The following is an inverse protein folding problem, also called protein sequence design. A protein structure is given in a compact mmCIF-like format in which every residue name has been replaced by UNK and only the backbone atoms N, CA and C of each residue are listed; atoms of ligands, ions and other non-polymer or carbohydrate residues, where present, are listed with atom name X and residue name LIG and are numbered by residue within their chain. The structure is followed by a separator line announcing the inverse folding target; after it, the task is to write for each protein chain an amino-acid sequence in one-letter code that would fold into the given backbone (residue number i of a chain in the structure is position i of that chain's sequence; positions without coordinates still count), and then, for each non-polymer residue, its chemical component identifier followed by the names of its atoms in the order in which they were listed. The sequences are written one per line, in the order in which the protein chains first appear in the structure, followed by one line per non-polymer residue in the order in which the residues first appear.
data_IF_457119497019
#
_entry.id   IF_457119497019
#
_cell.length_a   1.000
_cell.length_b   1.000
_cell.length_c   1.000
_cell.angle_alpha   90.00
_cell.angle_beta   90.00
_cell.angle_gamma   90.00
#
_symmetry.space_group_name_H-M   'P 1'
#
loop_
_entity.id
_entity.type
_entity.pdbx_description
1 polymer ?
#
# COMPACT_ATOMS: atom_id res chain seq x y z
N UNK A 1 18.79 18.60 20.72
CA UNK A 1 17.62 19.21 19.68
C UNK A 1 18.11 18.08 18.60
N UNK A 2 16.65 17.66 18.31
CA UNK A 2 17.22 16.36 17.61
C UNK A 2 16.50 16.58 15.91
N UNK A 3 17.57 16.79 15.51
CA UNK A 3 17.57 16.58 14.07
C UNK A 3 16.85 15.34 13.49
N UNK A 4 15.75 15.47 13.06
CA UNK A 4 15.04 14.67 12.24
C UNK A 4 15.58 15.10 10.63
N UNK A 5 16.13 14.14 10.48
CA UNK A 5 17.30 13.85 9.33
C UNK A 5 15.42 13.03 8.37
N UNK A 6 15.26 14.16 7.77
CA UNK A 6 13.86 13.81 6.81
C UNK A 6 14.76 13.35 5.22
N UNK A 7 14.80 11.52 5.84
CA UNK A 7 15.41 11.40 4.44
C UNK A 7 14.89 11.19 3.24
N UNK A 8 15.04 12.26 2.38
CA UNK A 8 14.76 12.70 0.82
C UNK A 8 14.96 10.96 0.31
N UNK A 9 14.02 10.38 0.63
CA UNK A 9 13.68 8.80 -0.30
C UNK A 9 13.91 9.90 -1.98
N UNK A 10 14.36 9.03 -2.59
CA UNK A 10 14.33 9.14 -3.94
C UNK A 10 12.99 9.20 -4.35
N UNK A 11 12.10 9.80 -5.06
CA UNK A 11 10.90 9.82 -5.69
C UNK A 11 10.62 8.38 -6.26
N UNK A 12 10.89 7.38 -5.41
CA UNK A 12 10.11 6.25 -5.96
C UNK A 12 8.24 6.61 -5.88
N UNK A 13 8.64 6.83 -6.92
CA UNK A 13 6.88 7.19 -7.28
C UNK A 13 5.77 6.13 -6.24
N UNK A 14 5.59 6.49 -5.33
CA UNK A 14 4.38 6.23 -4.25
C UNK A 14 3.23 5.28 -4.97
N UNK A 15 2.48 6.07 -6.23
CA UNK A 15 1.62 5.47 -6.86
C UNK A 15 2.25 4.27 -7.38
N UNK A 16 2.91 4.04 -8.15
CA UNK A 16 3.24 2.83 -8.47
C UNK A 16 3.53 2.08 -8.10
N UNK A 17 4.14 2.33 -6.65
CA UNK A 17 4.39 1.48 -5.49
C UNK A 17 3.33 1.07 -4.83
N UNK A 18 2.17 2.13 -4.66
CA UNK A 18 0.84 1.34 -3.98
C UNK A 18 -0.16 0.71 -4.95
N UNK A 19 0.04 0.78 -6.92
CA UNK A 19 -0.87 -0.20 -7.13
C UNK A 19 0.43 -1.57 -7.38
N UNK A 20 1.70 -0.85 -7.19
CA UNK A 20 2.21 -2.59 -7.56
C UNK A 20 1.81 -3.49 -6.23
N UNK A 21 1.72 -3.02 -4.77
CA UNK A 21 0.76 -3.63 -3.64
C UNK A 21 -0.65 -4.37 -3.79
N UNK A 22 -0.95 -3.45 -4.51
CA UNK A 22 -2.09 -3.31 -4.71
C UNK A 22 -2.98 -4.70 -5.73
N UNK A 23 -1.23 -5.11 -7.06
CA UNK A 23 -1.09 -6.46 -7.46
C UNK A 23 -1.38 -7.36 -6.54
N UNK A 24 -0.77 -7.44 -5.68
CA UNK A 24 -0.09 -8.54 -5.08
C UNK A 24 -0.88 -8.76 -3.87
N UNK A 25 -1.43 -7.59 -2.94
CA UNK A 25 -2.10 -7.66 -1.79
C UNK A 25 -3.69 -7.82 -2.51
N UNK A 26 -4.37 -8.94 -2.42
CA UNK A 26 -5.79 -9.28 -2.90
C UNK A 26 -6.70 -10.18 -1.86
N UNK A 27 -7.93 -9.68 -1.87
CA UNK A 27 -9.26 -10.66 -1.59
C UNK A 27 -8.99 -11.97 -1.82
N UNK A 28 -8.43 -12.79 -0.91
CA UNK A 28 -9.01 -14.01 -1.29
C UNK A 28 -10.20 -14.49 -0.65
N UNK A 29 -11.12 -15.97 -1.02
CA UNK A 29 -12.60 -16.15 -1.41
C UNK A 29 -12.67 -16.23 0.66
N UNK A 30 -11.70 -16.45 1.29
CA UNK A 30 -12.10 -16.88 2.73
C UNK A 30 -12.07 -15.29 3.58
N UNK A 31 -11.88 -14.53 2.52
CA UNK A 31 -11.78 -13.25 3.00
C UNK A 31 -10.43 -12.22 3.76
N UNK A 32 -9.52 -13.31 3.69
CA UNK A 32 -7.69 -12.89 4.11
C UNK A 32 -7.18 -12.70 2.77
N UNK A 33 -6.00 -11.73 2.87
CA UNK A 33 -5.24 -10.99 2.11
C UNK A 33 -4.49 -12.25 1.38
N UNK A 34 -4.55 -12.45 0.34
CA UNK A 34 -3.26 -13.41 -0.13
C UNK A 34 -2.52 -12.80 -0.38
N UNK A 35 -1.46 -12.49 -0.49
CA UNK A 35 -0.15 -11.41 -0.88
C UNK A 35 0.56 -11.68 0.63
N UNK A 36 -0.48 -11.50 2.24
CA UNK A 36 -0.25 -11.54 3.30
C UNK A 36 0.77 -12.87 3.45
N UNK A 37 -0.68 -14.45 2.84
CA UNK A 37 -0.21 -15.32 3.00
C UNK A 37 0.91 -16.04 2.26
N UNK A 38 0.35 -15.41 0.91
CA UNK A 38 1.83 -16.12 -0.32
C UNK A 38 3.46 -15.82 0.10
N UNK A 39 3.36 -14.22 0.75
CA UNK A 39 5.13 -13.92 0.95
C UNK A 39 5.41 -13.76 2.12
N UNK A 40 4.39 -13.93 3.31
CA UNK A 40 5.03 -13.81 4.88
C UNK A 40 4.30 -14.73 5.36
N UNK A 41 3.83 -15.65 5.00
CA UNK A 41 3.17 -16.69 5.77
C UNK A 41 1.89 -16.06 6.50
N UNK A 42 1.52 -15.05 6.71
CA UNK A 42 0.91 -14.46 7.91
C UNK A 42 -0.80 -14.04 7.73
N UNK A 43 -1.67 -14.69 8.08
CA UNK A 43 -2.82 -14.48 8.10
C UNK A 43 -3.53 -13.26 8.30
N UNK A 44 -3.83 -12.05 7.70
CA UNK A 44 -4.27 -11.41 7.83
C UNK A 44 -5.46 -10.81 6.95
N UNK A 45 -6.37 -10.30 7.42
CA UNK A 45 -7.39 -9.85 6.65
C UNK A 45 -7.49 -8.58 5.90
N UNK A 46 -8.06 -9.23 4.41
CA UNK A 46 -7.74 -8.33 3.24
C UNK A 46 -9.21 -6.99 3.98
N UNK A 47 -8.71 -5.51 3.56
CA UNK A 47 -7.73 -4.82 3.67
C UNK A 47 -6.92 -5.33 5.05
N UNK A 48 -5.50 -5.87 4.20
CA UNK A 48 -4.55 -5.75 5.56
C UNK A 48 -4.02 -4.09 5.35
N UNK A 49 -2.58 -3.62 6.36
CA UNK A 49 -2.27 -3.17 6.37
C UNK A 49 -1.71 -1.97 5.12
N UNK A 50 -1.06 -3.12 4.46
CA UNK A 50 -0.45 -2.69 3.04
C UNK A 50 -1.76 -1.82 1.95
N UNK A 51 -1.75 -3.12 1.91
CA UNK A 51 -3.62 -2.54 0.94
C UNK A 51 -4.09 -1.35 1.36
N UNK A 52 -4.19 -1.21 2.27
CA UNK A 52 -4.75 -0.19 3.13
C UNK A 52 -3.80 1.26 2.51
N UNK A 53 -2.97 1.52 2.81
CA UNK A 53 -2.21 2.78 2.59
C UNK A 53 -2.18 2.65 1.11
N UNK A 54 -1.76 1.60 0.31
CA UNK A 54 -1.95 1.72 -1.23
C UNK A 54 -3.86 2.02 -1.67
N UNK A 55 -4.31 2.06 -1.03
CA UNK A 55 -5.80 2.30 -1.43
C UNK A 55 -6.07 3.98 -1.03
N UNK A 56 -5.15 3.93 -0.20
CA UNK A 56 -5.63 5.87 0.41
C UNK A 56 -4.32 6.59 -0.50
N UNK A 57 -3.05 5.91 -0.83
CA UNK A 57 -2.53 6.86 -1.80
C UNK A 57 -3.37 6.61 -3.04
N UNK A 58 -3.92 5.93 -3.73
CA UNK A 58 -4.37 5.74 -5.04
C UNK A 58 -5.73 6.67 -5.26
N UNK A 59 -6.25 6.74 -4.10
CA UNK A 59 -7.77 7.47 -3.52
C UNK A 59 -7.28 8.82 -3.43
N UNK A 60 -6.18 9.23 -2.85
CA UNK A 60 -5.51 10.87 -2.78
C UNK A 60 -5.50 11.40 -4.19
N UNK A 61 -4.75 10.52 -5.28
CA UNK A 61 -4.63 11.12 -7.09
C UNK A 61 -6.18 11.19 -7.58
N UNK A 62 -7.15 10.19 -6.99
CA UNK A 62 -8.21 10.81 -7.50
C UNK A 62 -9.27 11.75 -7.28
N UNK A 63 -8.36 12.48 -6.11
CA UNK A 63 -9.30 13.86 -5.59
C UNK A 63 -7.91 14.95 -6.11
N UNK A 64 -6.93 14.59 -6.22
CA UNK A 64 -5.78 15.70 -6.72
C UNK A 64 -5.78 15.77 -8.51
N UNK A 65 -6.69 15.02 -8.81
CA UNK A 65 -6.59 15.15 -10.25
C UNK A 65 -7.09 15.85 -11.41
N UNK A 66 -8.54 16.76 -10.06
CA UNK A 66 -9.30 17.86 -10.83
C UNK A 66 -9.11 19.29 -10.39
N UNK A 67 -7.92 19.55 -11.31
CA UNK A 67 -7.72 21.22 -11.42
C UNK A 67 -7.51 21.41 -12.59
#
# INVERSE_FOLDING_TARGET
MVMTIETDKPDADETADARRILLVHRAAPDGLCAGCLEFTCTFARFPCTQARWAQQVTAGITEGGRS
#
